data_IF_162964710991
#
_entry.id   IF_162964710991
#
_cell.length_a   1.000
_cell.length_b   1.000
_cell.length_c   1.000
_cell.angle_alpha   90.00
_cell.angle_beta   90.00
_cell.angle_gamma   90.00
#
_symmetry.space_group_name_H-M   'P 1'
#
loop_
_entity.id
_entity.type
_entity.pdbx_description
1 polymer ?
#
# COMPACT_ATOMS: atom_id res chain seq x y z
N UNK A 1 4.39 15.49 -54.03
CA UNK A 1 5.15 14.47 -53.29
C UNK A 1 5.61 14.61 -51.97
N UNK A 2 6.15 16.03 -51.81
CA UNK A 2 7.11 16.93 -50.37
C UNK A 2 5.71 16.57 -49.28
N UNK A 3 4.32 17.06 -49.36
CA UNK A 3 3.48 17.17 -47.96
C UNK A 3 3.73 15.48 -47.40
N UNK A 4 3.20 14.75 -48.63
CA UNK A 4 3.18 13.31 -48.04
C UNK A 4 4.29 13.09 -47.43
N UNK A 5 5.64 13.31 -47.43
CA UNK A 5 6.82 12.81 -46.72
C UNK A 5 6.52 13.39 -45.36
N UNK A 6 6.37 14.87 -45.35
CA UNK A 6 6.04 15.54 -44.05
C UNK A 6 5.06 14.89 -43.30
N UNK A 7 3.52 14.57 -43.81
CA UNK A 7 3.00 13.77 -42.78
C UNK A 7 3.16 12.88 -42.20
N UNK A 8 3.72 11.35 -43.13
CA UNK A 8 4.75 10.46 -42.74
C UNK A 8 5.37 10.56 -41.85
N UNK A 9 6.58 11.60 -41.75
CA UNK A 9 7.55 11.76 -40.64
C UNK A 9 7.25 12.33 -39.67
N UNK A 10 6.10 13.16 -39.30
CA UNK A 10 5.42 14.06 -38.48
C UNK A 10 4.62 12.56 -37.91
N UNK A 11 3.72 11.30 -38.20
CA UNK A 11 3.11 10.17 -37.87
C UNK A 11 4.39 9.44 -37.07
N UNK A 12 5.97 9.63 -38.29
CA UNK A 12 6.57 8.77 -37.42
C UNK A 12 7.62 9.05 -36.06
N UNK A 13 7.09 10.38 -35.83
CA UNK A 13 7.98 11.52 -34.50
C UNK A 13 6.41 11.09 -33.34
N UNK A 14 5.60 10.88 -33.80
CA UNK A 14 4.36 10.77 -32.98
C UNK A 14 4.60 9.36 -31.93
N UNK A 15 5.10 8.13 -32.97
CA UNK A 15 4.78 7.20 -32.47
C UNK A 15 6.18 6.94 -32.02
N UNK A 16 7.61 7.62 -32.40
CA UNK A 16 8.95 7.17 -31.35
C UNK A 16 8.89 8.06 -29.84
N UNK A 17 7.42 8.34 -29.26
CA UNK A 17 7.63 9.24 -27.93
C UNK A 17 7.36 8.02 -27.17
N UNK A 18 7.49 6.63 -27.35
CA UNK A 18 7.81 5.44 -26.11
C UNK A 18 9.08 6.07 -25.22
N UNK A 19 8.57 7.07 -25.33
CA UNK A 19 9.91 7.68 -24.32
C UNK A 19 10.34 6.75 -22.99
N UNK A 20 10.82 5.95 -22.76
CA UNK A 20 11.12 5.37 -21.77
C UNK A 20 9.89 4.85 -20.76
N UNK A 21 9.55 3.55 -20.93
CA UNK A 21 8.52 2.56 -19.90
C UNK A 21 8.73 2.61 -18.82
N UNK A 22 9.39 3.70 -17.99
CA UNK A 22 9.45 4.21 -16.25
C UNK A 22 7.96 2.97 -15.90
N UNK A 23 8.56 2.32 -15.12
CA UNK A 23 7.14 1.34 -14.12
C UNK A 23 6.17 2.80 -13.80
N UNK A 24 5.14 2.55 -14.07
CA UNK A 24 3.51 3.44 -13.63
C UNK A 24 3.69 3.45 -12.00
N UNK A 25 3.97 2.66 -11.71
CA UNK A 25 4.70 3.08 -9.95
C UNK A 25 5.94 2.00 -9.99
N UNK A 26 6.74 2.60 -9.20
CA UNK A 26 8.21 2.70 -8.23
C UNK A 26 8.05 2.36 -6.91
N UNK A 27 8.44 0.68 -6.83
CA UNK A 27 8.49 0.65 -4.81
C UNK A 27 9.85 0.36 -4.99
N UNK A 28 10.67 1.07 -3.98
CA UNK A 28 12.16 0.99 -3.14
C UNK A 28 11.79 0.61 -2.15
N UNK A 29 12.58 -0.34 -1.52
CA UNK A 29 12.58 -0.54 -0.39
C UNK A 29 14.18 0.15 0.19
N UNK A 30 14.44 1.39 1.24
CA UNK A 30 15.23 1.66 1.88
C UNK A 30 15.98 1.32 3.37
N UNK A 31 16.32 0.44 3.72
CA UNK A 31 17.00 0.18 4.84
C UNK A 31 17.64 1.43 5.93
N UNK A 32 17.34 1.74 7.28
CA UNK A 32 17.92 2.79 7.95
C UNK A 32 18.15 2.00 9.07
N UNK A 33 18.95 2.55 10.00
CA UNK A 33 19.19 2.65 11.16
C UNK A 33 19.09 3.44 12.29
N UNK A 34 18.37 3.67 13.21
CA UNK A 34 18.07 4.91 13.83
C UNK A 34 18.23 4.63 15.38
N UNK A 35 18.83 5.37 15.98
CA UNK A 35 18.78 5.17 17.71
C UNK A 35 17.71 6.03 18.23
N UNK A 36 16.66 4.96 19.21
CA UNK A 36 15.65 5.41 19.80
C UNK A 36 16.63 5.62 21.37
N UNK A 37 16.25 6.74 21.42
CA UNK A 37 16.59 8.14 22.32
C UNK A 37 15.70 7.80 23.59
N UNK A 38 14.54 6.65 23.75
CA UNK A 38 13.62 6.31 24.86
C UNK A 38 14.18 4.96 25.24
N UNK A 39 14.80 4.04 24.16
CA UNK A 39 15.08 2.18 24.70
C UNK A 39 16.49 2.67 24.69
N UNK A 40 17.74 3.81 24.02
CA UNK A 40 18.55 3.69 24.27
C UNK A 40 19.41 2.41 23.29
N UNK A 41 18.32 2.04 22.11
CA UNK A 41 19.08 0.79 21.22
C UNK A 41 19.07 1.51 20.09
N UNK A 42 19.97 1.23 19.32
CA UNK A 42 19.49 0.84 17.81
C UNK A 42 18.44 -0.11 17.29
N UNK A 43 17.73 0.62 16.56
CA UNK A 43 16.58 -0.12 15.76
C UNK A 43 16.33 0.12 14.38
N UNK A 44 16.50 -0.96 13.94
CA UNK A 44 16.34 -1.37 12.17
C UNK A 44 15.37 -0.88 11.87
N UNK A 45 15.09 -0.15 10.58
CA UNK A 45 13.77 0.15 10.08
C UNK A 45 14.02 0.07 8.56
N UNK A 46 12.92 -0.75 7.52
CA UNK A 46 12.68 -0.05 6.41
C UNK A 46 11.78 0.32 5.95
N UNK A 47 12.14 1.57 5.14
CA UNK A 47 11.48 2.61 4.38
C UNK A 47 10.99 1.96 3.54
N UNK A 48 9.51 1.26 2.87
CA UNK A 48 8.78 1.39 1.88
C UNK A 48 8.31 2.52 0.91
N UNK A 49 9.23 3.05 -0.42
CA UNK A 49 8.82 4.03 -0.78
C UNK A 49 7.69 3.64 -1.99
N UNK A 50 7.10 4.29 -2.22
CA UNK A 50 5.55 4.15 -3.15
C UNK A 50 5.79 5.62 -3.85
N UNK A 51 6.61 5.40 -5.17
CA UNK A 51 6.44 6.43 -6.15
C UNK A 51 5.18 6.37 -7.06
N UNK A 52 4.68 7.09 -7.40
CA UNK A 52 3.69 7.35 -8.66
C UNK A 52 3.95 7.91 -9.70
N UNK A 53 4.47 7.40 -10.69
CA UNK A 53 4.89 7.94 -12.05
C UNK A 53 4.33 7.65 -13.10
N UNK A 54 2.83 7.17 -12.63
CA UNK A 54 1.53 7.21 -13.70
C UNK A 54 1.38 8.54 -14.29
N UNK A 55 0.33 8.59 -15.44
CA UNK A 55 -0.90 9.40 -15.35
C UNK A 55 -1.86 9.52 -14.71
N UNK A 56 -2.38 8.61 -13.45
CA UNK A 56 -3.61 8.54 -12.77
C UNK A 56 -3.04 8.16 -11.31
N UNK A 57 -4.25 8.30 -10.46
CA UNK A 57 -4.16 8.60 -8.91
C UNK A 57 -3.89 6.86 -8.87
N UNK A 58 -3.16 6.63 -7.47
CA UNK A 58 -3.31 5.18 -7.19
C UNK A 58 -3.76 5.11 -5.46
N UNK A 59 -4.01 4.20 -4.91
CA UNK A 59 -4.67 3.78 -3.89
C UNK A 59 -3.86 2.82 -3.07
N UNK A 60 -3.42 3.48 -1.75
CA UNK A 60 -2.43 2.28 -1.65
C UNK A 60 -2.84 1.94 -0.09
N UNK A 61 -2.86 0.69 1.02
CA UNK A 61 -3.27 0.29 1.76
C UNK A 61 -2.97 -0.83 2.42
N UNK A 62 -3.02 -1.49 3.56
CA UNK A 62 -2.42 -2.74 4.48
C UNK A 62 -3.83 -3.77 4.71
N UNK A 63 -3.26 -4.41 3.85
CA UNK A 63 -4.34 -5.97 4.04
C UNK A 63 -4.07 -6.38 5.28
N UNK A 64 -4.85 -7.17 5.78
CA UNK A 64 -5.21 -8.15 6.98
C UNK A 64 -4.13 -9.19 7.13
N UNK A 65 -3.66 -9.36 5.74
CA UNK A 65 -3.65 -11.27 5.53
C UNK A 65 -2.25 -10.76 4.35
N UNK A 66 -1.39 -11.65 3.80
CA UNK A 66 -0.73 -11.52 2.81
C UNK A 66 -1.30 -11.28 0.99
N UNK A 67 -0.44 -10.83 0.44
CA UNK A 67 -1.67 -10.53 -0.79
C UNK A 67 -1.69 -11.67 -2.20
N UNK A 68 -0.27 -11.97 -1.65
CA UNK A 68 0.01 -13.09 -3.04
C UNK A 68 -0.89 -13.85 -3.20
N UNK A 69 -1.27 -14.17 -4.87
CA UNK A 69 -2.51 -14.70 -5.60
C UNK A 69 -3.82 -14.29 -5.54
N UNK A 70 -4.01 -13.08 -4.78
CA UNK A 70 -4.97 -12.19 -4.69
C UNK A 70 -5.56 -11.55 -6.08
N UNK A 71 -6.24 -11.18 -6.80
CA UNK A 71 -6.68 -10.46 -7.55
C UNK A 71 -7.27 -9.00 -6.80
N UNK A 72 -6.74 -7.97 -7.74
CA UNK A 72 -7.48 -6.84 -7.35
C UNK A 72 -9.14 -6.71 -6.71
N UNK A 73 -9.79 -7.49 -7.50
CA UNK A 73 -11.34 -7.75 -6.91
C UNK A 73 -11.11 -7.83 -5.52
N UNK A 74 -10.48 -9.14 -5.58
CA UNK A 74 -10.54 -9.71 -4.24
C UNK A 74 -9.81 -9.04 -3.16
N UNK A 75 -9.19 -8.16 -3.36
CA UNK A 75 -8.20 -7.32 -2.26
C UNK A 75 -9.10 -5.73 -2.07
N UNK A 76 -9.72 -5.51 -3.31
CA UNK A 76 -10.62 -4.68 -3.12
C UNK A 76 -11.80 -5.02 -1.97
N UNK A 77 -12.38 -6.16 -2.41
CA UNK A 77 -13.43 -6.94 -1.63
C UNK A 77 -13.71 -6.40 -0.20
N UNK A 78 -12.36 -7.68 0.03
CA UNK A 78 -11.63 -8.04 1.15
C UNK A 78 -11.36 -6.59 2.26
N UNK A 79 -11.17 -6.17 1.76
CA UNK A 79 -10.78 -4.40 2.61
C UNK A 79 -11.58 -3.02 2.71
N UNK A 80 -12.81 -3.35 1.41
CA UNK A 80 -13.71 -2.16 1.68
C UNK A 80 -15.14 -2.60 1.35
N UNK A 81 -15.32 -3.92 1.17
CA UNK A 81 -16.80 -4.41 1.18
C UNK A 81 -17.19 -5.96 2.37
N UNK A 82 -15.95 -6.07 2.64
CA UNK A 82 -16.15 -7.00 3.69
C UNK A 82 -16.49 -6.35 4.49
N UNK A 83 -17.43 -7.29 5.89
CA UNK A 83 -17.94 -6.50 6.81
C UNK A 83 -17.18 -6.79 8.10
N UNK A 84 -17.03 -6.09 9.43
CA UNK A 84 -15.15 -5.79 9.69
C UNK A 84 -16.37 -5.25 11.15
N UNK A 85 -17.16 -6.40 12.28
CA UNK A 85 -18.26 -6.20 12.67
C UNK A 85 -19.53 -5.68 12.17
N UNK A 86 -19.94 -4.59 12.66
CA UNK A 86 -21.36 -4.27 12.72
C UNK A 86 -20.55 -3.40 11.08
N UNK A 87 -20.10 -2.65 10.93
CA UNK A 87 -20.04 -1.85 9.67
C UNK A 87 -18.63 -2.48 8.75
N UNK A 88 -18.94 -2.53 7.20
CA UNK A 88 -17.96 -2.51 6.18
C UNK A 88 -16.77 -0.84 6.12
N UNK A 89 -16.51 -1.20 5.47
CA UNK A 89 -15.18 0.56 5.41
C UNK A 89 -16.10 1.47 4.54
N UNK A 90 -16.87 1.08 3.64
CA UNK A 90 -17.48 1.93 2.78
C UNK A 90 -19.00 2.66 3.47
N UNK A 91 -19.37 2.11 4.43
CA UNK A 91 -20.64 2.41 5.31
C UNK A 91 -20.11 3.33 6.18
N UNK A 92 -18.46 2.85 7.37
CA UNK A 92 -17.70 3.79 7.68
C UNK A 92 -17.28 5.10 7.22
N UNK A 93 -17.03 5.03 5.81
CA UNK A 93 -16.49 6.30 5.19
C UNK A 93 -18.00 7.23 4.77
N UNK A 94 -18.94 6.62 4.34
CA UNK A 94 -19.78 7.54 3.87
C UNK A 94 -20.86 8.30 4.97
N UNK A 95 -21.38 7.03 5.98
CA UNK A 95 -21.52 7.53 7.19
C UNK A 95 -20.92 8.37 8.48
N UNK A 96 -19.66 8.88 7.92
CA UNK A 96 -18.99 10.20 8.42
C UNK A 96 -18.81 9.38 10.01
N UNK A 97 -18.73 7.95 10.45
CA UNK A 97 -18.52 6.64 11.37
C UNK A 97 -17.08 7.32 11.69
N UNK A 98 -16.38 7.49 10.42
CA UNK A 98 -14.38 7.97 11.21
C UNK A 98 -14.14 9.25 11.63
N UNK A 99 -15.34 10.16 11.35
CA UNK A 99 -14.92 11.65 12.00
C UNK A 99 -14.55 12.02 13.52
N UNK A 100 -14.54 10.41 13.95
CA UNK A 100 -14.64 11.13 15.82
C UNK A 100 -13.66 10.10 16.25
N UNK A 101 -13.40 9.01 15.69
CA UNK A 101 -12.03 7.65 15.85
C UNK A 101 -10.95 7.79 15.40
N UNK A 102 -10.43 7.52 16.54
CA UNK A 102 -8.45 6.95 16.12
C UNK A 102 -8.52 6.25 14.78
N UNK A 103 -7.80 6.64 13.99
CA UNK A 103 -7.46 5.97 12.87
C UNK A 103 -6.90 4.53 13.19
N UNK A 104 -7.43 3.45 12.49
CA UNK A 104 -6.79 2.00 13.10
C UNK A 104 -6.01 2.19 12.05
N UNK A 105 -4.49 1.83 11.58
CA UNK A 105 -3.71 1.21 10.84
C UNK A 105 -4.09 -0.14 10.48
N UNK A 106 -4.12 -0.32 9.03
CA UNK A 106 -4.19 -1.71 8.32
C UNK A 106 -6.38 -1.99 8.14
N UNK A 107 -6.43 -1.20 9.59
CA UNK A 107 -8.41 -1.19 9.41
C UNK A 107 -8.69 -0.08 8.77
N UNK A 108 -8.38 1.09 9.16
CA UNK A 108 -8.42 2.76 9.04
C UNK A 108 -7.90 3.41 7.87
N UNK A 109 -7.43 2.85 6.99
CA UNK A 109 -6.25 3.71 6.18
C UNK A 109 -6.31 3.12 4.81
N UNK A 110 -6.37 3.92 4.32
CA UNK A 110 -6.82 4.08 2.89
C UNK A 110 -5.72 5.42 2.28
N UNK A 111 -4.62 5.36 1.57
CA UNK A 111 -4.19 6.45 1.28
C UNK A 111 -4.30 7.00 -0.19
N UNK A 112 -4.19 7.93 -0.97
CA UNK A 112 -4.59 8.35 -2.32
C UNK A 112 -2.96 8.71 -2.41
N UNK A 113 -2.04 8.37 -3.32
CA UNK A 113 -0.95 8.83 -4.15
C UNK A 113 -1.26 9.51 -5.56
N UNK A 114 -1.78 10.72 -5.40
CA UNK A 114 -1.25 11.63 -6.23
C UNK A 114 -0.54 11.02 -7.91
N UNK A 115 -0.78 11.53 -8.69
CA UNK A 115 0.52 11.36 -9.60
C UNK A 115 1.15 12.39 -9.46
N UNK A 116 2.86 12.06 -9.69
CA UNK A 116 3.99 12.23 -9.72
C UNK A 116 4.56 12.74 -7.64
N UNK A 117 3.49 11.86 -6.93
CA UNK A 117 4.00 11.98 -5.58
C UNK A 117 4.41 10.25 -5.04
N UNK A 118 4.85 10.47 -3.92
CA UNK A 118 5.32 9.45 -3.15
C UNK A 118 4.69 9.22 -1.83
N UNK A 119 4.47 8.23 -1.51
CA UNK A 119 4.63 7.49 0.18
C UNK A 119 5.14 6.82 0.53
N UNK A 120 5.28 7.04 1.96
CA UNK A 120 6.47 5.76 2.57
C UNK A 120 5.85 5.15 4.08
N UNK A 121 6.14 3.71 3.78
CA UNK A 121 5.43 3.10 5.03
C UNK A 121 7.04 2.93 5.26
N UNK A 122 7.05 3.28 6.85
CA UNK A 122 8.34 2.62 7.87
C UNK A 122 8.09 1.48 8.36
N UNK A 123 8.73 0.54 8.30
CA UNK A 123 8.45 -0.65 9.00
C UNK A 123 9.93 -0.75 10.01
N UNK A 124 9.25 -1.47 11.17
CA UNK A 124 9.84 -1.46 12.23
C UNK A 124 10.54 -3.04 12.19
N UNK A 125 11.82 -3.14 11.78
CA UNK A 125 12.17 -4.60 11.78
C UNK A 125 12.22 -5.12 13.28
N UNK A 126 10.96 -5.42 13.84
CA UNK A 126 10.84 -5.84 15.44
C UNK A 126 11.25 -7.49 14.97
N UNK A 127 12.67 -7.50 15.39
CA UNK A 127 13.64 -9.33 15.18
C UNK A 127 12.94 -10.10 14.47
N UNK A 128 12.74 -10.09 13.17
CA UNK A 128 12.57 -11.49 12.40
C UNK A 128 12.87 -12.55 12.88
N UNK A 129 14.40 -12.65 13.58
CA UNK A 129 15.10 -13.46 14.21
C UNK A 129 14.61 -13.87 15.95
N UNK A 130 13.58 -13.03 16.63
CA UNK A 130 13.44 -13.34 17.69
C UNK A 130 11.64 -14.11 17.33
N UNK A 131 11.02 -13.76 16.10
CA UNK A 131 10.00 -14.96 16.15
C UNK A 131 10.74 -16.33 15.88
N UNK A 132 11.66 -16.32 14.76
CA UNK A 132 11.95 -17.28 14.47
C UNK A 132 12.93 -18.53 15.78
N UNK A 133 13.03 -17.47 16.48
CA UNK A 133 13.52 -18.40 17.97
C UNK A 133 12.20 -18.81 18.35
N UNK A 134 11.23 -17.56 18.71
CA UNK A 134 10.14 -18.28 19.16
C UNK A 134 9.58 -19.52 18.64
N UNK A 135 9.25 -19.86 17.26
CA UNK A 135 9.05 -21.05 16.38
C UNK A 135 9.79 -22.39 16.61
N UNK A 136 10.89 -22.20 16.90
CA UNK A 136 11.77 -22.99 17.07
C UNK A 136 11.58 -24.04 18.68
N UNK A 137 11.28 -23.20 19.57
CA UNK A 137 10.90 -23.37 20.75
C UNK A 137 9.45 -24.21 21.28
N UNK A 138 8.17 -23.73 20.49
CA UNK A 138 7.17 -23.91 21.23
C UNK A 138 6.27 -24.72 19.63
N UNK A 139 5.31 -26.00 20.12
CA UNK A 139 4.75 -26.83 19.47
C UNK A 139 3.77 -26.43 18.26
N UNK A 140 4.10 -26.82 17.31
CA UNK A 140 4.29 -26.20 16.33
C UNK A 140 2.61 -26.19 15.53
N UNK A 141 1.55 -25.92 16.35
CA UNK A 141 0.41 -26.09 15.81
C UNK A 141 0.15 -24.61 15.51
N UNK A 142 -0.43 -23.64 16.60
CA UNK A 142 -1.20 -22.29 16.92
C UNK A 142 -0.07 -21.48 16.42
N UNK A 143 1.40 -21.75 16.63
CA UNK A 143 2.23 -20.25 16.83
C UNK A 143 2.43 -20.17 14.83
N UNK A 144 2.87 -21.42 14.41
CA UNK A 144 2.78 -21.26 12.78
C UNK A 144 1.76 -20.59 12.11
N UNK A 145 0.74 -20.22 12.88
CA UNK A 145 -1.30 -19.70 12.51
C UNK A 145 -0.56 -17.95 13.07
N UNK A 146 -0.05 -18.02 14.06
CA UNK A 146 0.65 -16.44 14.06
C UNK A 146 1.89 -15.65 13.21
N UNK A 147 2.41 -16.63 13.46
CA UNK A 147 3.91 -16.10 12.30
C UNK A 147 3.85 -16.32 11.14
N UNK A 148 2.76 -16.63 10.81
CA UNK A 148 2.48 -16.41 8.80
C UNK A 148 1.49 -15.09 9.27
N UNK A 149 0.98 -14.92 10.13
CA UNK A 149 0.43 -13.18 10.51
C UNK A 149 1.52 -12.40 10.75
N UNK A 150 3.00 -12.77 10.89
CA UNK A 150 3.61 -11.99 11.07
C UNK A 150 4.55 -11.93 9.79
N UNK A 151 4.00 -12.50 8.39
CA UNK A 151 4.67 -11.99 7.17
C UNK A 151 5.07 -10.45 7.13
N UNK A 152 5.73 -10.14 6.51
CA UNK A 152 6.62 -8.56 6.36
C UNK A 152 5.63 -7.94 5.95
N UNK A 153 5.00 -6.40 6.80
CA UNK A 153 3.73 -6.10 6.28
C UNK A 153 4.15 -5.32 4.51
N UNK A 154 5.19 -5.66 3.98
CA UNK A 154 5.66 -5.36 2.80
C UNK A 154 4.53 -6.28 1.44
N UNK A 155 4.81 -7.55 2.31
CA UNK A 155 3.81 -8.52 1.88
C UNK A 155 2.19 -8.19 1.63
N UNK A 156 2.04 -7.15 2.33
CA UNK A 156 0.66 -6.74 2.40
C UNK A 156 0.02 -5.40 1.90
N UNK A 157 0.88 -4.56 1.53
CA UNK A 157 0.97 -3.62 0.95
C UNK A 157 0.12 -3.43 -0.27
N UNK A 158 -0.71 -3.23 -0.62
CA UNK A 158 -1.81 -3.25 -1.64
C UNK A 158 -1.53 -1.84 -2.63
N UNK A 159 -0.89 -1.83 -3.97
CA UNK A 159 -1.27 -0.71 -4.58
C UNK A 159 -2.67 -0.72 -5.36
N UNK A 160 -3.67 -0.20 -5.96
CA UNK A 160 -4.50 -0.28 -7.12
C UNK A 160 -4.47 1.10 -7.72
N UNK A 161 -5.09 0.75 -8.77
CA UNK A 161 -5.67 2.55 -9.64
C UNK A 161 -6.71 2.27 -8.94
N UNK A 162 -6.60 3.84 -8.45
CA UNK A 162 -7.63 4.39 -7.72
C UNK A 162 -8.98 4.17 -8.79
N UNK A 163 -9.48 4.58 -10.04
CA UNK A 163 -10.53 4.31 -11.19
C UNK A 163 -10.85 3.06 -10.86
N UNK A 164 -9.51 1.86 -10.59
CA UNK A 164 -10.42 0.42 -11.23
C UNK A 164 -11.14 0.61 -9.64
N UNK A 165 -10.54 0.52 -8.27
CA UNK A 165 -11.31 0.52 -7.09
C UNK A 165 -12.91 1.68 -7.11
N UNK A 166 -12.49 1.98 -8.15
CA UNK A 166 -14.20 3.34 -7.84
C UNK A 166 -15.21 2.54 -8.84
N UNK A 167 -14.52 2.16 -9.71
CA UNK A 167 -15.42 0.80 -10.67
C UNK A 167 -15.87 -0.43 -9.99
N UNK A 168 -14.92 -0.95 -9.56
CA UNK A 168 -15.44 -1.90 -8.35
C UNK A 168 -16.47 -2.15 -7.41
N UNK A 169 -16.29 -0.29 -7.20
CA UNK A 169 -17.31 -0.29 -5.82
C UNK A 169 -18.63 0.50 -6.67
N UNK A 170 -18.33 0.83 -7.60
CA UNK A 170 -19.73 2.15 -8.44
C UNK A 170 -19.68 3.07 -7.90
N UNK A 171 -18.98 3.56 -7.04
CA UNK A 171 -18.73 5.07 -6.18
C UNK A 171 -17.50 6.02 -6.26
N UNK A 172 -17.62 7.02 -6.75
CA UNK A 172 -16.18 8.17 -6.56
C UNK A 172 -15.77 8.09 -4.91
N UNK A 173 -14.67 8.16 -4.90
CA UNK A 173 -14.46 8.56 -3.53
C UNK A 173 -13.97 10.00 -3.53
N UNK A 174 -14.16 10.74 -1.99
CA UNK A 174 -14.39 11.86 -1.80
C UNK A 174 -12.52 12.07 -1.21
N UNK A 175 -11.89 12.82 -1.29
CA UNK A 175 -10.64 12.97 -0.48
C UNK A 175 -10.77 13.06 1.31
N UNK A 176 -11.91 13.34 1.93
CA UNK A 176 -12.02 12.47 3.09
C UNK A 176 -12.04 11.37 3.61
N UNK A 177 -11.79 10.42 2.43
CA UNK A 177 -11.96 9.08 2.74
C UNK A 177 -10.75 8.51 2.98
N UNK A 178 -9.79 9.68 2.72
CA UNK A 178 -8.34 9.21 2.97
C UNK A 178 -7.88 9.95 3.73
N UNK A 179 -6.62 9.02 4.59
CA UNK A 179 -5.77 8.87 5.29
C UNK A 179 -4.80 10.68 5.22
N UNK A 180 -4.85 11.71 5.73
CA UNK A 180 -3.98 12.73 5.48
C UNK A 180 -2.48 12.84 5.62
N UNK A 181 -1.82 12.14 6.00
CA UNK A 181 -0.48 12.02 6.36
C UNK A 181 0.38 10.98 5.22
N UNK A 182 1.51 12.01 5.01
CA UNK A 182 2.57 11.34 4.31
C UNK A 182 3.34 10.11 4.14
N UNK A 183 3.16 9.59 5.09
CA UNK A 183 3.73 8.41 5.51
C UNK A 183 3.19 7.83 6.97
N UNK A 184 3.48 6.11 7.13
CA UNK A 184 2.48 5.47 8.52
C UNK A 184 3.97 4.80 8.89
N UNK A 185 4.22 4.69 10.30
CA UNK A 185 4.64 3.60 11.06
C UNK A 185 3.98 2.30 10.96
N UNK A 186 4.95 1.35 11.02
CA UNK A 186 3.94 -0.39 10.99
C UNK A 186 4.90 -0.55 12.33
N UNK A 187 4.80 -0.85 13.19
CA UNK A 187 5.53 -1.35 14.62
C UNK A 187 4.72 -2.59 14.68
N UNK A 188 5.46 -3.84 14.56
CA UNK A 188 4.93 -5.16 15.22
C UNK A 188 4.20 -4.90 16.26
N UNK A 189 3.30 -5.45 17.09
CA UNK A 189 2.80 -5.57 18.28
C UNK A 189 4.10 -5.92 19.27
N UNK A 190 4.95 -5.50 20.54
CA UNK A 190 5.27 -5.96 21.49
C UNK A 190 4.75 -6.89 22.20
#
# INVERSE_FOLDING_TARGET
MKIKIYIAFLLFSLVGMKINAQNEIHVDTIPFCYFNGITKQAQNINEIQVTNNSSEDYLTWISLIPINKKSNNDLIYDFLKKRKGDFNWIEMMYDNLLNKQSTCIGYSFVKNIAVGKTFSYFISKSDTEFYAKIVQAENKGNLFSLLRRCLSYAKRIVIIKKKEVEECLRIQMDERCFFNLSCIFLTGKK
#
